data_IF_634634589257
#
_entry.id   IF_634634589257
#
_cell.length_a   1.000
_cell.length_b   1.000
_cell.length_c   1.000
_cell.angle_alpha   90.00
_cell.angle_beta   90.00
_cell.angle_gamma   90.00
#
_symmetry.space_group_name_H-M   'P 1'
#
loop_
_entity.id
_entity.type
_entity.pdbx_description
1 polymer ?
#
# COMPACT_ATOMS: atom_id res chain seq x y z
N UNK A 1 -30.76 9.43 15.84
CA UNK A 1 -29.52 9.52 14.85
C UNK A 1 -29.59 9.17 13.71
N UNK A 2 -29.57 9.50 12.27
CA UNK A 2 -29.22 8.91 11.34
C UNK A 2 -28.09 9.44 10.86
N UNK A 3 -27.25 8.64 11.02
CA UNK A 3 -25.47 8.46 10.29
C UNK A 3 -25.91 8.52 8.67
N UNK A 4 -25.75 10.09 8.16
CA UNK A 4 -25.58 9.89 6.46
C UNK A 4 -24.11 9.39 6.08
N UNK A 5 -24.02 8.38 5.36
CA UNK A 5 -23.30 7.32 5.14
C UNK A 5 -22.17 8.24 3.78
N UNK A 6 -23.24 9.56 3.49
CA UNK A 6 -22.30 10.35 2.47
C UNK A 6 -21.42 11.40 2.90
N UNK A 7 -21.88 11.52 4.40
CA UNK A 7 -21.02 12.28 4.87
C UNK A 7 -20.15 11.74 5.85
N UNK A 8 -19.98 10.69 6.39
CA UNK A 8 -18.86 9.54 6.66
C UNK A 8 -17.84 9.33 5.61
N UNK A 9 -18.38 9.25 4.37
CA UNK A 9 -17.73 8.74 3.20
C UNK A 9 -17.02 9.81 3.14
N UNK A 10 -17.17 11.55 2.84
CA UNK A 10 -16.57 12.76 3.03
C UNK A 10 -15.74 12.84 4.07
N UNK A 11 -15.32 12.67 4.85
CA UNK A 11 -14.76 12.47 5.93
C UNK A 11 -13.88 11.79 6.17
N UNK A 12 -13.98 10.93 5.98
CA UNK A 12 -12.95 9.57 5.71
C UNK A 12 -11.74 9.75 4.31
N UNK A 13 -12.65 10.74 3.50
CA UNK A 13 -11.69 10.77 2.49
C UNK A 13 -10.66 11.92 2.56
N UNK A 14 -11.21 12.75 3.56
CA UNK A 14 -10.32 14.11 3.81
C UNK A 14 -9.12 13.42 4.70
N UNK A 15 -9.32 12.37 5.98
CA UNK A 15 -8.64 11.84 6.82
C UNK A 15 -7.21 11.38 5.27
N UNK A 16 -7.69 10.67 4.86
CA UNK A 16 -7.07 9.49 3.46
C UNK A 16 -6.15 10.44 3.02
N UNK A 17 -6.55 11.82 2.49
CA UNK A 17 -5.65 12.92 1.98
C UNK A 17 -4.96 13.63 2.90
N UNK A 18 -4.81 13.30 4.03
CA UNK A 18 -4.41 14.34 4.78
C UNK A 18 -2.69 14.40 4.76
N UNK A 19 -1.86 15.30 5.38
CA UNK A 19 -0.63 14.97 5.45
C UNK A 19 -0.30 13.63 6.02
N UNK A 20 -0.57 13.73 7.37
CA UNK A 20 -0.47 13.10 8.56
C UNK A 20 -0.45 11.47 7.84
N UNK A 21 -1.74 11.36 7.26
CA UNK A 21 -1.34 9.68 7.09
C UNK A 21 -0.34 9.69 5.79
N UNK A 22 -0.05 10.50 5.05
CA UNK A 22 1.07 10.63 3.76
C UNK A 22 2.35 9.94 4.16
N UNK A 23 2.66 10.90 5.55
CA UNK A 23 3.88 10.61 6.85
C UNK A 23 3.86 9.13 7.30
N UNK A 24 2.95 8.65 7.63
CA UNK A 24 2.81 7.15 7.99
C UNK A 24 2.93 6.46 6.96
N UNK A 25 2.65 6.49 6.00
CA UNK A 25 2.08 5.79 4.92
C UNK A 25 4.11 5.57 4.42
N UNK A 26 4.77 6.69 4.21
CA UNK A 26 6.01 6.81 3.71
C UNK A 26 7.12 6.02 4.60
N UNK A 27 6.54 6.54 5.88
CA UNK A 27 7.50 5.45 7.42
C UNK A 27 7.43 4.00 7.32
N UNK A 28 6.24 3.32 7.08
CA UNK A 28 5.78 2.18 6.63
C UNK A 28 6.26 1.71 5.56
N UNK A 29 6.45 1.97 3.90
CA UNK A 29 6.94 1.70 3.28
C UNK A 29 8.24 1.62 2.86
N UNK A 30 9.08 2.68 3.41
CA UNK A 30 10.25 2.43 4.15
C UNK A 30 10.96 1.70 5.33
N UNK A 31 10.16 1.43 5.69
CA UNK A 31 10.50 -0.21 6.72
C UNK A 31 10.01 -1.18 6.04
N UNK A 32 9.29 -1.42 5.63
CA UNK A 32 8.85 -2.67 4.49
C UNK A 32 9.89 -2.29 3.19
N UNK A 33 10.58 -1.47 2.87
CA UNK A 33 11.65 -1.56 1.04
C UNK A 33 12.49 -2.09 2.70
N UNK A 34 13.15 -1.18 3.77
CA UNK A 34 14.26 -2.01 4.18
C UNK A 34 14.39 -4.09 4.38
N UNK A 35 13.05 -4.44 5.06
CA UNK A 35 12.77 -5.47 5.06
C UNK A 35 12.86 -6.25 3.90
N UNK A 36 12.57 -5.68 3.06
CA UNK A 36 12.42 -6.55 0.96
C UNK A 36 14.50 -6.42 1.37
N UNK A 37 14.86 -5.58 1.48
CA UNK A 37 16.41 -5.87 1.01
C UNK A 37 17.06 -6.60 1.59
N UNK A 38 16.42 -6.84 3.27
CA UNK A 38 17.08 -7.56 4.34
C UNK A 38 16.79 -8.71 3.76
N UNK A 39 15.53 -9.32 3.05
CA UNK A 39 15.05 -10.57 3.16
C UNK A 39 16.40 -11.32 1.26
N UNK A 40 16.29 -10.50 0.89
CA UNK A 40 17.06 -10.56 -0.75
C UNK A 40 18.51 -10.65 -0.23
N UNK A 41 19.25 -10.18 1.14
CA UNK A 41 20.38 -9.81 1.00
C UNK A 41 20.63 -11.07 2.17
N UNK A 42 20.37 -11.83 2.82
CA UNK A 42 20.40 -12.32 3.98
C UNK A 42 19.12 -14.13 3.75
N UNK A 43 20.05 -15.13 3.52
CA UNK A 43 19.44 -16.27 3.49
C UNK A 43 18.55 -17.05 4.23
N UNK A 44 18.28 -16.45 5.33
CA UNK A 44 17.20 -17.24 6.27
C UNK A 44 15.84 -16.50 5.83
N UNK A 45 14.60 -17.43 4.93
CA UNK A 45 13.43 -16.73 4.71
C UNK A 45 12.70 -16.62 6.16
N UNK A 46 11.54 -15.93 6.42
CA UNK A 46 9.91 -15.70 7.21
C UNK A 46 9.65 -17.04 6.94
N UNK A 47 10.10 -18.32 7.74
CA UNK A 47 9.85 -19.13 7.94
C UNK A 47 8.12 -19.81 7.92
N UNK A 48 7.68 -18.72 8.57
CA UNK A 48 5.60 -18.83 8.75
C UNK A 48 5.64 -19.06 6.84
N UNK A 49 5.98 -18.00 6.58
CA UNK A 49 5.25 -16.92 4.83
C UNK A 49 5.74 -18.13 3.91
N UNK A 50 6.90 -18.87 4.34
CA UNK A 50 7.54 -19.34 2.97
C UNK A 50 7.34 -21.07 3.01
N UNK A 51 7.32 -21.49 4.38
CA UNK A 51 6.44 -23.09 4.62
C UNK A 51 4.66 -22.82 3.83
N UNK A 52 3.89 -21.78 4.08
CA UNK A 52 2.78 -21.64 3.61
C UNK A 52 2.59 -21.38 2.37
N UNK A 53 3.76 -20.50 1.52
CA UNK A 53 3.18 -19.80 0.53
C UNK A 53 4.41 -21.00 -0.52
N UNK A 54 5.12 -21.28 -0.26
CA UNK A 54 6.30 -21.84 -1.62
C UNK A 54 7.40 -20.99 -2.09
N UNK A 55 8.47 -21.62 -2.18
CA UNK A 55 9.47 -20.82 -2.39
C UNK A 55 9.49 -20.23 -3.37
N UNK A 56 8.57 -19.90 -4.51
CA UNK A 56 8.56 -18.74 -5.17
C UNK A 56 7.98 -17.94 -5.28
N UNK A 57 6.34 -18.46 -4.72
CA UNK A 57 5.67 -16.82 -3.79
C UNK A 57 5.94 -16.43 -2.89
N UNK A 58 6.77 -16.78 -2.01
CA UNK A 58 7.43 -16.03 -0.75
C UNK A 58 8.53 -15.18 -1.59
N UNK A 59 9.23 -15.67 -2.98
CA UNK A 59 10.07 -14.83 -3.32
C UNK A 59 9.34 -13.51 -4.25
N UNK A 60 8.32 -13.69 -4.51
CA UNK A 60 7.51 -12.82 -5.18
C UNK A 60 7.11 -11.70 -4.05
N UNK A 61 6.62 -12.26 -2.42
CA UNK A 61 6.19 -11.52 -1.70
C UNK A 61 7.02 -10.55 -1.07
N UNK A 62 8.79 -10.97 -1.33
CA UNK A 62 9.39 -10.23 -0.51
C UNK A 62 10.25 -9.06 -2.05
N UNK A 63 10.10 -9.56 -3.01
CA UNK A 63 9.74 -8.44 -3.95
C UNK A 63 8.91 -7.14 -3.85
N UNK A 64 7.57 -7.68 -3.92
CA UNK A 64 6.48 -6.89 -3.27
C UNK A 64 7.02 -5.57 -2.59
N UNK A 65 7.54 -6.12 -1.42
CA UNK A 65 8.25 -5.11 -0.25
C UNK A 65 8.82 -4.01 -0.73
N UNK A 66 10.03 -4.63 -1.99
CA UNK A 66 10.61 -3.42 -2.57
C UNK A 66 10.22 -2.67 -3.79
N UNK A 67 9.24 -3.23 -4.61
CA UNK A 67 8.78 -2.92 -5.68
C UNK A 67 7.81 -1.88 -5.69
N UNK A 68 6.99 -2.32 -4.55
CA UNK A 68 5.94 -1.46 -4.03
C UNK A 68 6.24 -0.18 -3.18
N UNK A 69 7.03 0.10 -2.37
CA UNK A 69 7.42 1.23 -2.01
C UNK A 69 8.19 2.02 -3.24
N UNK A 70 8.84 1.66 -3.90
CA UNK A 70 9.51 2.32 -4.99
C UNK A 70 8.88 3.09 -6.25
N UNK A 71 7.41 2.31 -6.30
CA UNK A 71 6.36 2.63 -7.31
C UNK A 71 5.54 3.78 -6.80
N UNK A 72 5.59 3.50 -5.56
CA UNK A 72 5.05 4.71 -4.46
C UNK A 72 5.81 5.83 -4.67
N UNK A 73 6.98 5.83 -4.24
CA UNK A 73 7.95 6.94 -4.27
C UNK A 73 7.96 7.72 -5.64
N UNK A 74 8.27 6.57 -6.51
CA UNK A 74 8.70 7.09 -8.19
C UNK A 74 7.40 8.26 -8.70
N UNK A 75 6.07 7.64 -8.27
CA UNK A 75 4.76 8.45 -8.18
C UNK A 75 4.42 9.36 -7.35
N UNK A 76 5.11 9.47 -6.28
CA UNK A 76 4.87 11.13 -5.80
C UNK A 76 6.18 11.84 -5.92
N UNK A 77 6.91 11.63 -6.69
CA UNK A 77 8.33 12.24 -7.01
C UNK A 77 7.56 13.14 -8.75
N UNK A 78 6.84 12.07 -9.42
CA UNK A 78 6.05 12.21 -10.62
C UNK A 78 5.15 13.15 -10.88
N UNK A 79 4.27 13.49 -9.37
CA UNK A 79 2.58 13.90 -9.22
C UNK A 79 3.31 15.30 -9.07
N UNK A 80 4.38 15.41 -7.80
CA UNK A 80 5.09 16.23 -6.80
C UNK A 80 5.51 17.91 -7.44
N UNK A 81 5.92 17.36 -8.65
CA UNK A 81 6.70 18.56 -9.30
C UNK A 81 5.76 19.51 -10.46
N UNK A 82 4.27 19.55 -9.64
CA UNK A 82 3.69 20.48 -10.57
C UNK A 82 2.26 21.33 -9.76
N UNK A 83 2.05 21.21 -8.39
CA UNK A 83 1.11 22.04 -7.56
C UNK A 83 1.20 23.16 -7.91
N UNK A 84 1.97 24.37 -9.30
CA UNK A 84 1.54 25.04 -9.51
C UNK A 84 1.39 25.84 -10.78
N UNK A 85 0.94 24.63 -12.02
CA UNK A 85 0.78 24.42 -13.38
C UNK A 85 -0.90 23.82 -13.18
N UNK A 86 -2.00 24.85 -13.40
CA UNK A 86 -3.58 24.19 -14.33
C UNK A 86 -3.64 23.92 -15.21
N UNK A 87 -2.74 23.09 -15.54
CA UNK A 87 -2.68 21.79 -17.06
C UNK A 87 -2.40 20.69 -16.70
N UNK A 88 -3.87 19.84 -16.84
CA UNK A 88 -3.67 17.94 -16.55
C UNK A 88 -2.73 17.91 -17.06
N UNK A 89 -1.29 17.12 -16.68
CA UNK A 89 -0.56 16.33 -17.31
C UNK A 89 -0.36 15.04 -17.49
N UNK A 90 -0.17 14.46 -18.38
CA UNK A 90 -0.09 13.08 -18.44
C UNK A 90 0.98 12.28 -17.58
N UNK A 91 2.24 13.06 -16.91
CA UNK A 91 2.79 13.16 -16.05
C UNK A 91 2.42 12.76 -14.62
N UNK A 92 1.55 13.33 -14.41
CA UNK A 92 0.67 13.16 -13.19
C UNK A 92 -0.26 12.36 -12.95
N UNK A 93 -0.91 12.24 -14.45
CA UNK A 93 -1.52 10.76 -14.30
C UNK A 93 -1.02 9.38 -14.08
N UNK A 94 -0.01 9.44 -14.65
CA UNK A 94 1.13 7.95 -14.33
C UNK A 94 1.61 8.31 -13.60
N UNK A 95 1.89 9.38 -12.57
CA UNK A 95 2.14 9.43 -11.22
C UNK A 95 1.18 9.20 -9.92
N UNK A 96 0.18 9.02 -10.67
CA UNK A 96 -0.81 8.45 -9.66
C UNK A 96 -1.33 6.90 -10.43
N UNK A 97 -1.11 6.13 -11.21
CA UNK A 97 -1.02 4.74 -11.65
C UNK A 97 -0.08 4.33 -10.79
N UNK A 98 0.74 5.15 -10.46
CA UNK A 98 2.38 4.21 -10.03
C UNK A 98 1.75 4.13 -8.64
N UNK A 99 1.69 5.22 -7.79
CA UNK A 99 1.14 5.26 -6.58
C UNK A 99 0.28 3.84 -6.62
N UNK A 100 -0.43 4.00 -6.89
CA UNK A 100 -1.81 3.11 -7.09
C UNK A 100 -1.23 1.64 -6.94
N UNK A 101 -0.54 1.22 -8.04
CA UNK A 101 0.19 0.13 -8.39
C UNK A 101 0.83 -0.23 -7.31
N UNK A 102 1.54 0.62 -6.37
CA UNK A 102 2.31 0.80 -5.32
C UNK A 102 1.86 0.18 -3.68
N UNK A 103 0.53 1.06 -3.85
CA UNK A 103 0.03 0.99 -2.68
C UNK A 103 -0.91 -0.45 -2.80
N UNK A 104 -1.22 -0.77 -3.79
CA UNK A 104 -1.85 -2.25 -4.11
C UNK A 104 -0.45 -3.74 -3.91
N UNK A 105 0.22 -3.31 -4.58
CA UNK A 105 1.12 -4.54 -4.29
C UNK A 105 1.28 -4.24 -2.65
N UNK A 106 1.68 -3.40 -1.87
CA UNK A 106 1.74 -3.55 -0.62
C UNK A 106 0.68 -4.08 0.39
N UNK A 107 -0.63 -3.50 -0.15
CA UNK A 107 -2.00 -4.35 0.03
C UNK A 107 -1.94 -5.60 0.08
N UNK A 108 -1.08 -6.39 -1.25
CA UNK A 108 -1.35 -7.54 -1.13
C UNK A 108 -0.58 -8.51 -0.69
N UNK A 109 0.87 -7.48 -0.48
CA UNK A 109 2.01 -8.25 0.58
C UNK A 109 1.50 -8.09 2.05
N UNK A 110 0.96 -7.13 2.48
CA UNK A 110 0.73 -7.29 3.90
C UNK A 110 -0.95 -8.44 3.94
N UNK A 111 -1.80 -8.91 2.74
CA UNK A 111 -2.59 -9.92 2.84
C UNK A 111 -2.32 -10.83 2.91
N UNK A 112 -1.32 -11.25 2.07
CA UNK A 112 -0.61 -12.42 1.70
C UNK A 112 0.46 -13.18 3.25
N UNK A 113 0.74 -11.94 4.19
CA UNK A 113 1.37 -12.37 5.66
C UNK A 113 0.25 -12.87 6.42
N UNK A 114 -0.90 -12.22 6.63
CA UNK A 114 -2.04 -12.59 7.61
C UNK A 114 -2.55 -13.98 6.93
N UNK A 115 -3.18 -13.81 5.58
CA UNK A 115 -3.38 -15.28 4.74
C UNK A 115 -2.36 -16.52 5.69
N UNK A 116 -1.09 -15.99 5.29
CA UNK A 116 0.24 -17.13 5.24
C UNK A 116 0.05 -18.04 7.05
N UNK A 117 -0.26 -16.93 8.22
CA UNK A 117 -0.46 -17.12 9.41
C UNK A 117 -1.71 -17.74 9.64
N UNK A 118 -2.37 -17.67 9.12
CA UNK A 118 -4.16 -17.84 9.44
C UNK A 118 -3.85 -19.17 9.04
N UNK A 119 -2.91 -20.13 7.48
CA UNK A 119 -3.07 -21.00 7.44
C UNK A 119 -2.36 -22.10 8.36
N UNK A 120 -1.30 -21.48 8.48
CA UNK A 120 -0.23 -22.41 9.55
C UNK A 120 -1.20 -22.70 10.39
N UNK A 121 -0.42 -23.92 10.87
CA UNK A 121 -0.76 -24.86 12.49
C UNK A 121 -0.14 -24.32 13.36
N UNK A 122 0.70 -22.99 13.23
CA UNK A 122 1.35 -22.03 14.24
C UNK A 122 0.68 -21.02 14.66
N UNK A 123 -0.39 -20.79 14.19
CA UNK A 123 -1.04 -19.29 14.31
C UNK A 123 -1.06 -18.49 15.53
N UNK A 124 -1.40 -19.38 16.61
CA UNK A 124 -1.23 -18.51 18.01
C UNK A 124 0.16 -17.99 18.33
N UNK A 125 1.24 -18.40 17.45
CA UNK A 125 2.22 -17.56 17.93
C UNK A 125 2.12 -16.16 16.99
N UNK A 126 1.45 -16.24 16.07
CA UNK A 126 1.30 -14.99 15.52
C UNK A 126 0.02 -14.01 15.87
N UNK A 127 -0.54 -14.71 16.48
CA UNK A 127 -2.08 -13.35 16.19
C UNK A 127 -1.97 -12.25 16.53
N UNK A 128 -1.36 -11.76 17.64
CA UNK A 128 -0.99 -10.29 17.87
C UNK A 128 -0.53 -9.59 16.17
N UNK A 129 0.62 -10.18 15.58
CA UNK A 129 0.63 -9.73 14.45
C UNK A 129 -0.33 -9.52 13.44
N UNK A 130 -0.93 -11.26 13.40
CA UNK A 130 -1.71 -11.46 12.25
C UNK A 130 -3.34 -10.19 12.39
N UNK A 131 -3.38 -9.46 13.50
CA UNK A 131 -4.66 -8.80 13.53
C UNK A 131 -4.00 -6.93 12.88
N UNK A 132 -2.65 -7.08 13.12
CA UNK A 132 -1.81 -5.75 13.09
C UNK A 132 -1.76 -5.63 11.58
N UNK A 133 -1.78 -6.74 10.54
CA UNK A 133 -0.98 -7.45 9.40
C UNK A 133 -2.72 -6.36 8.81
N UNK A 134 -3.84 -7.38 9.40
CA UNK A 134 -5.32 -7.01 8.99
C UNK A 134 -5.76 -5.81 8.81
N UNK A 135 -5.28 -4.77 9.97
CA UNK A 135 -5.16 -3.62 10.26
C UNK A 135 -4.77 -2.66 9.14
N UNK A 136 -3.36 -2.92 8.70
CA UNK A 136 -2.54 -2.09 7.90
C UNK A 136 -2.87 -2.50 6.59
N UNK A 137 -3.17 -3.73 6.19
CA UNK A 137 -3.51 -4.35 4.76
C UNK A 137 -4.88 -3.21 4.53
N UNK A 138 -5.87 -3.12 5.48
CA UNK A 138 -7.19 -2.51 5.41
C UNK A 138 -6.77 -0.55 4.87
N UNK A 139 -5.79 0.04 5.78
CA UNK A 139 -5.54 0.84 5.54
C UNK A 139 -4.68 1.19 4.04
N UNK A 140 -4.02 0.42 3.84
CA UNK A 140 -3.56 0.24 2.02
C UNK A 140 -4.60 0.06 1.45
N UNK A 141 -5.71 -0.49 1.33
CA UNK A 141 -6.82 -0.48 0.46
C UNK A 141 -7.26 0.75 0.04
N UNK A 142 -7.89 1.78 1.82
CA UNK A 142 -8.11 2.85 1.44
C UNK A 142 -7.56 3.63 0.97
N UNK A 143 -5.90 3.41 0.79
CA UNK A 143 -4.57 4.79 0.20
C UNK A 143 -5.01 4.21 -1.51
N UNK A 144 -5.13 3.02 -2.27
CA UNK A 144 -5.72 2.39 -3.20
C UNK A 144 -6.75 2.84 -3.86
N UNK A 145 -8.04 3.11 -2.60
CA UNK A 145 -9.14 3.64 -2.79
C UNK A 145 -9.04 5.25 -3.25
N UNK A 146 -8.29 5.76 -2.35
CA UNK A 146 -8.12 7.45 -1.83
C UNK A 146 -7.10 7.79 -3.40
N UNK A 147 -6.32 7.18 -3.89
CA UNK A 147 -5.75 7.52 -5.24
C UNK A 147 -6.67 7.24 -6.66
N UNK A 148 -7.09 6.26 -6.36
CA UNK A 148 -7.97 5.60 -7.45
C UNK A 148 -9.14 6.77 -7.69
N UNK A 149 -9.71 7.53 -6.49
CA UNK A 149 -10.10 8.80 -6.85
C UNK A 149 -9.54 10.05 -7.22
N UNK A 150 -8.53 10.16 -6.70
CA UNK A 150 -7.67 11.15 -7.44
C UNK A 150 -7.39 11.18 -8.98
N UNK A 151 -7.08 9.59 -9.70
CA UNK A 151 -7.24 9.39 -10.73
C UNK A 151 -8.47 9.46 -11.70
N UNK A 152 -9.33 9.72 -10.81
CA UNK A 152 -11.08 9.10 -11.43
C UNK A 152 -11.21 10.87 -11.74
N UNK A 153 -11.04 12.06 -10.66
CA UNK A 153 -11.48 12.81 -10.79
C UNK A 153 -10.66 13.98 -11.78
N UNK A 154 -9.13 13.67 -11.72
CA UNK A 154 -8.03 14.39 -12.54
C UNK A 154 -8.32 13.76 -14.25
N UNK A 155 -9.02 12.75 -14.46
CA UNK A 155 -9.50 12.20 -15.82
C UNK A 155 -10.76 13.42 -15.82
N UNK A 156 -11.69 13.70 -15.14
CA UNK A 156 -12.63 14.70 -15.40
C UNK A 156 -12.60 15.85 -16.01
N UNK A 157 -11.40 16.64 -15.25
CA UNK A 157 -11.00 17.73 -15.83
C UNK A 157 -9.89 17.85 -17.49
N UNK A 158 -9.85 16.93 -17.89
CA UNK A 158 -8.89 16.27 -18.93
C UNK A 158 -9.71 16.49 -20.25
N UNK A 159 -11.22 16.14 -20.13
CA UNK A 159 -12.16 16.39 -20.92
C UNK A 159 -12.77 17.31 -21.54
#
# INVERSE_FOLDING_TARGET
MRIDARLVWVELMQIIDSRTVRLFQAIMYFCWFLFGLYAISFAEPVSIVDRAMGSVTYAVWVWLNVIGPLMVAAGCMMAGRRRNSNHPSRRVTNGLILQIGGDLAMMLMLSAYWAAVLHSSWWGKGTHATFSYIGLSLCAAFLVVGDLRRVIVHSEWSR
#
